data_IF_481580434027
#
_entry.id   IF_481580434027
#
_cell.length_a   1.000
_cell.length_b   1.000
_cell.length_c   1.000
_cell.angle_alpha   90.00
_cell.angle_beta   90.00
_cell.angle_gamma   90.00
#
_symmetry.space_group_name_H-M   'P 1'
#
loop_
_entity.id
_entity.type
_entity.pdbx_description
1 polymer ?
#
# COMPACT_ATOMS: atom_id res chain seq x y z
N UNK A 1 -13.56 3.70 5.36
CA UNK A 1 -12.11 3.40 5.86
C UNK A 1 -11.21 4.33 6.52
N UNK A 2 -10.64 4.13 7.45
CA UNK A 2 -9.61 4.11 8.63
C UNK A 2 -8.71 4.75 7.61
N UNK A 3 -8.21 5.80 7.97
CA UNK A 3 -7.34 7.09 7.49
C UNK A 3 -6.30 7.24 8.46
N UNK A 4 -4.79 6.74 8.01
CA UNK A 4 -3.43 6.56 8.52
C UNK A 4 -2.84 7.85 8.26
N UNK A 5 -1.85 8.18 9.24
CA UNK A 5 -0.77 9.26 8.46
C UNK A 5 0.47 9.66 9.65
N UNK A 6 1.81 9.61 9.36
CA UNK A 6 2.73 10.16 9.98
C UNK A 6 2.90 10.16 11.28
N UNK A 7 2.03 10.64 12.11
CA UNK A 7 1.68 11.04 13.09
C UNK A 7 0.79 9.28 14.04
N UNK A 8 0.38 8.47 13.24
CA UNK A 8 -0.94 7.46 13.74
C UNK A 8 0.73 6.44 14.40
N UNK A 9 0.38 5.86 15.42
CA UNK A 9 1.06 4.80 16.19
C UNK A 9 1.18 3.36 14.84
N UNK A 10 0.69 3.34 14.19
CA UNK A 10 0.80 2.21 13.27
C UNK A 10 1.68 2.49 12.07
N UNK A 11 2.15 3.74 11.82
CA UNK A 11 3.46 4.15 10.84
C UNK A 11 4.80 3.51 11.17
N UNK A 12 5.00 3.22 9.85
CA UNK A 12 6.77 2.48 10.18
C UNK A 12 7.21 3.44 8.98
N UNK A 13 7.00 3.47 7.90
CA UNK A 13 7.30 4.15 7.19
C UNK A 13 6.37 4.86 5.89
N UNK A 14 6.58 6.37 5.26
CA UNK A 14 5.94 6.36 3.65
C UNK A 14 5.13 4.79 3.37
N UNK A 15 3.88 5.18 2.95
CA UNK A 15 3.11 3.72 2.76
C UNK A 15 3.64 2.40 2.99
N UNK A 16 4.23 2.02 4.41
CA UNK A 16 3.85 1.10 5.15
C UNK A 16 3.77 1.41 7.00
N UNK A 17 2.65 0.65 7.18
CA UNK A 17 1.70 0.78 8.48
C UNK A 17 1.31 -0.64 9.18
N UNK A 18 1.57 -0.74 10.03
CA UNK A 18 1.30 -1.89 10.91
C UNK A 18 0.10 -1.60 12.06
N UNK A 19 -1.01 -1.98 11.40
CA UNK A 19 -2.14 -2.34 12.14
C UNK A 19 -2.88 -3.63 12.61
N UNK A 20 -3.16 -3.47 14.20
CA UNK A 20 -3.56 -4.75 15.19
C UNK A 20 -2.18 -5.61 14.81
N UNK A 21 -1.09 -5.60 14.45
CA UNK A 21 -0.15 -6.06 14.03
C UNK A 21 0.00 -6.86 13.02
N UNK A 22 -1.04 -6.42 12.16
CA UNK A 22 -0.47 -6.93 10.12
C UNK A 22 0.00 -5.62 9.83
N UNK A 23 1.25 -6.18 8.73
CA UNK A 23 2.10 -5.18 8.03
C UNK A 23 0.75 -4.86 6.51
N UNK A 24 0.99 -3.50 6.50
CA UNK A 24 -0.35 -3.23 5.56
C UNK A 24 0.97 -1.94 4.68
N UNK A 25 0.82 -2.37 3.23
CA UNK A 25 1.95 -1.57 2.30
C UNK A 25 1.63 -0.78 1.09
N UNK A 26 1.47 0.22 0.84
CA UNK A 26 0.98 1.03 -0.80
C UNK A 26 2.22 -0.07 -1.65
N UNK A 27 1.11 -0.26 -3.12
CA UNK A 27 1.51 -0.77 -4.04
C UNK A 27 2.92 -0.47 -4.10
N UNK A 28 3.23 0.80 -4.26
CA UNK A 28 4.59 1.96 -4.51
C UNK A 28 5.62 0.89 -3.61
N UNK A 29 5.41 1.22 -1.96
CA UNK A 29 6.51 0.64 -1.09
C UNK A 29 6.79 -1.11 -1.18
N UNK A 30 5.45 -1.55 -1.37
CA UNK A 30 5.48 -3.15 -1.73
C UNK A 30 6.61 -3.44 -2.76
N UNK A 31 6.58 -2.56 -3.86
CA UNK A 31 6.99 -2.96 -5.37
C UNK A 31 8.46 -2.86 -5.11
N UNK A 32 8.57 -1.29 -4.00
CA UNK A 32 9.81 -0.79 -4.28
C UNK A 32 10.79 -1.90 -3.06
N UNK A 33 10.46 -2.54 -2.10
CA UNK A 33 10.74 -3.36 -1.50
C UNK A 33 11.02 -4.86 -1.75
N UNK A 34 10.03 -5.24 -2.34
CA UNK A 34 10.09 -7.03 -2.75
C UNK A 34 9.84 -7.05 -3.86
N UNK A 35 9.25 -6.46 -5.01
CA UNK A 35 9.39 -6.49 -6.37
C UNK A 35 10.27 -5.29 -7.09
N UNK A 36 11.75 -5.11 -6.98
CA UNK A 36 12.10 -4.20 -7.63
C UNK A 36 12.30 -4.17 -9.14
N UNK A 37 12.23 -5.46 -9.66
CA UNK A 37 12.35 -5.42 -11.40
C UNK A 37 11.04 -5.32 -11.65
N UNK A 38 9.75 -5.28 -11.36
CA UNK A 38 8.34 -4.69 -11.84
C UNK A 38 8.71 -2.57 -11.63
N UNK A 39 7.48 -2.35 -13.01
CA UNK A 39 7.61 -1.59 -13.20
C UNK A 39 6.38 -0.75 -11.96
N UNK A 40 7.16 0.17 -11.75
CA UNK A 40 6.23 1.43 -10.53
C UNK A 40 6.28 2.43 -11.14
N UNK A 41 5.40 3.02 -11.79
CA UNK A 41 4.48 4.01 -12.37
C UNK A 41 3.37 4.49 -12.08
N UNK A 42 3.10 5.81 -11.27
CA UNK A 42 1.52 6.05 -11.42
C UNK A 42 0.45 5.50 -12.24
N UNK A 43 0.50 5.38 -13.29
CA UNK A 43 -0.40 4.51 -14.54
C UNK A 43 -0.78 3.62 -14.36
N UNK A 44 0.51 2.56 -13.79
CA UNK A 44 0.68 0.93 -13.77
C UNK A 44 -0.07 0.69 -12.56
N UNK A 45 0.52 1.39 -11.45
CA UNK A 45 0.36 1.29 -9.67
C UNK A 45 -1.11 1.76 -9.23
N UNK A 46 -1.85 2.98 -10.21
CA UNK A 46 -3.54 3.50 -10.10
C UNK A 46 -4.55 2.01 -10.27
N UNK A 47 -4.42 1.33 -11.50
CA UNK A 47 -4.95 0.30 -12.10
C UNK A 47 -5.01 -0.96 -11.04
N UNK A 48 -4.12 -1.21 -10.42
CA UNK A 48 -2.97 -2.54 -10.10
C UNK A 48 -3.94 -2.21 -8.90
N UNK A 49 -3.96 -0.94 -7.67
CA UNK A 49 -4.35 -0.57 -6.49
C UNK A 49 -5.76 -0.59 -6.40
N UNK A 50 -6.64 -0.20 -7.86
CA UNK A 50 -7.89 -0.53 -7.72
C UNK A 50 -8.34 -1.85 -8.11
N UNK A 51 -7.66 -2.86 -8.52
CA UNK A 51 -8.20 -4.53 -8.87
C UNK A 51 -7.91 -4.89 -7.01
N UNK A 52 -6.55 -4.40 -6.31
CA UNK A 52 -6.62 -5.16 -5.04
C UNK A 52 -7.47 -5.24 -3.87
N UNK A 53 -7.91 -3.35 -4.22
CA UNK A 53 -8.48 -2.69 -3.71
C UNK A 53 -10.50 -3.63 -3.31
N UNK A 54 -10.70 -4.40 -5.16
CA UNK A 54 -11.88 -5.10 -5.01
C UNK A 54 -11.78 -6.91 -4.81
N UNK A 55 -10.46 -7.16 -4.39
CA UNK A 55 -10.05 -8.51 -3.67
C UNK A 55 -9.51 -8.56 -2.51
N UNK A 56 -9.21 -7.76 -2.26
CA UNK A 56 -8.55 -7.88 -0.70
C UNK A 56 -9.52 -7.54 0.43
N UNK A 57 -9.38 -8.05 1.61
CA UNK A 57 -10.22 -8.46 2.58
C UNK A 57 -10.22 -7.23 3.35
N UNK A 58 -9.36 -6.49 4.02
CA UNK A 58 -9.08 -5.50 4.34
C UNK A 58 -8.62 -4.07 3.84
N UNK A 59 -8.77 -2.68 3.74
CA UNK A 59 -7.92 -2.15 3.30
C UNK A 59 -7.97 -0.58 3.50
N UNK A 60 -6.95 0.37 3.76
CA UNK A 60 -6.64 1.74 3.99
C UNK A 60 -6.41 2.55 3.08
N UNK A 61 -6.53 3.69 3.74
CA UNK A 61 -6.03 5.18 3.01
C UNK A 61 -4.94 5.35 4.23
N UNK A 62 -4.34 6.43 3.39
CA UNK A 62 -3.36 7.41 3.85
C UNK A 62 -2.95 8.04 3.06
N UNK A 63 -2.51 9.38 3.99
CA UNK A 63 -1.86 10.18 3.31
C UNK A 63 -0.24 10.55 3.36
N UNK A 64 0.20 10.38 1.61
CA UNK A 64 1.96 10.25 1.91
C UNK A 64 2.46 11.41 2.69
N UNK A 65 3.73 10.76 3.02
CA UNK A 65 4.56 12.10 3.25
C UNK A 65 5.12 12.82 2.37
N UNK A 66 4.96 12.54 1.41
CA UNK A 66 5.47 13.24 0.32
C UNK A 66 4.80 12.70 -1.30
N UNK A 67 4.51 13.93 -2.37
CA UNK A 67 4.05 13.05 -3.49
C UNK A 67 2.99 14.65 -3.93
N UNK A 68 2.35 14.11 -5.26
CA UNK A 68 1.04 14.85 -5.49
C UNK A 68 -0.19 14.37 -5.34
N UNK A 69 -0.13 13.18 -4.83
CA UNK A 69 -1.36 12.84 -4.04
C UNK A 69 -1.85 13.11 -2.77
N UNK A 70 -3.08 13.27 -2.09
CA UNK A 70 -3.91 13.50 -0.87
C UNK A 70 -3.89 12.38 -0.44
N UNK A 71 -4.30 10.91 -1.12
CA UNK A 71 -4.65 10.17 -0.42
C UNK A 71 -3.90 9.08 -1.39
N UNK A 72 -3.79 7.78 -0.44
CA UNK A 72 -3.24 6.57 -1.59
C UNK A 72 -3.69 5.47 -0.62
N UNK A 73 -3.57 4.17 -1.06
CA UNK A 73 -4.44 2.72 -0.22
C UNK A 73 -3.42 1.96 -0.03
N UNK A 74 -3.24 1.39 1.30
CA UNK A 74 -2.81 -0.08 1.74
C UNK A 74 -3.21 -0.82 1.82
N UNK A 75 -2.44 -2.15 1.37
CA UNK A 75 -2.93 -3.72 1.28
C UNK A 75 -2.55 -4.38 2.13
N UNK A 76 -3.20 -5.82 2.70
CA UNK A 76 -2.12 -6.76 3.56
C UNK A 76 -0.92 -7.01 3.02
N UNK A 77 0.33 -7.10 3.61
CA UNK A 77 1.44 -7.70 3.09
C UNK A 77 1.27 -9.01 2.31
N UNK A 78 0.43 -9.68 3.16
CA UNK A 78 0.34 -10.71 2.81
C UNK A 78 -0.39 -11.15 1.59
N UNK A 79 -1.21 -10.11 1.24
CA UNK A 79 -2.11 -10.43 -0.28
C UNK A 79 -1.65 -9.60 -1.10
N UNK A 80 -0.83 -8.79 -0.78
CA UNK A 80 0.44 -8.62 -1.69
C UNK A 80 1.42 -8.99 -2.34
N UNK A 81 1.79 -10.03 -1.62
CA UNK A 81 2.64 -11.40 -2.11
C UNK A 81 1.92 -12.67 -2.60
N UNK A 82 0.63 -12.35 -2.48
CA UNK A 82 -0.19 -13.40 -3.29
C UNK A 82 -0.42 -13.06 -4.55
N UNK A 83 -1.03 -11.67 -4.47
CA UNK A 83 -1.03 -10.81 -5.85
C UNK A 83 0.15 -10.95 -6.94
N UNK A 84 1.60 -10.77 -6.37
CA UNK A 84 2.44 -10.63 -7.66
C UNK A 84 3.54 -11.77 -7.72
N UNK A 85 3.00 -13.13 -6.59
CA UNK A 85 3.67 -13.95 -6.99
C UNK A 85 3.19 -15.19 -8.16
N UNK A 86 1.92 -14.83 -8.53
CA UNK A 86 1.09 -15.26 -9.64
C UNK A 86 1.31 -14.51 -10.81
#
# INVERSE_FOLDING_TARGET
>A
MTDFDKSSPEYISNGHYKVNGTDFMSVWTYKKKFNPSSENKTHINGPEGQKLAQICSEVYSTTPDFGGFDEILIFPLSELKEYYSN
#
